data_IF_692420939577
#
_entry.id   IF_692420939577
#
_cell.length_a   1.000
_cell.length_b   1.000
_cell.length_c   1.000
_cell.angle_alpha   90.00
_cell.angle_beta   90.00
_cell.angle_gamma   90.00
#
_symmetry.space_group_name_H-M   'P 1'
#
loop_
_entity.id
_entity.type
_entity.pdbx_description
1 polymer ?
#
# COMPACT_ATOMS: atom_id res chain seq x y z
N UNK A 1 12.61 11.44 -0.92
CA UNK A 1 10.96 11.21 -0.52
C UNK A 1 10.24 9.92 -0.35
N UNK A 2 10.76 8.93 -0.58
CA UNK A 2 10.50 7.83 -0.13
C UNK A 2 10.90 6.92 1.67
N UNK A 3 12.68 7.50 1.76
CA UNK A 3 12.77 7.24 3.04
C UNK A 3 11.76 7.68 4.24
N UNK A 4 10.81 9.30 3.83
CA UNK A 4 10.67 9.70 4.41
C UNK A 4 8.79 9.41 4.28
N UNK A 5 8.23 8.45 3.45
CA UNK A 5 7.02 8.29 3.54
C UNK A 5 7.14 7.13 4.59
N UNK A 6 7.95 6.48 3.97
CA UNK A 6 8.63 5.07 5.37
C UNK A 6 8.43 5.49 6.77
N UNK A 7 9.11 6.31 6.64
CA UNK A 7 9.51 7.09 8.10
C UNK A 7 7.97 7.42 8.72
N UNK A 8 7.58 8.09 8.00
CA UNK A 8 6.08 8.57 8.48
C UNK A 8 5.04 7.51 8.94
N UNK A 9 4.76 6.61 7.58
CA UNK A 9 4.09 5.15 8.38
C UNK A 9 4.40 4.71 9.50
N UNK A 10 5.88 4.38 9.66
CA UNK A 10 6.42 3.64 10.95
C UNK A 10 5.98 4.70 12.32
N UNK A 11 6.06 5.82 12.24
CA UNK A 11 5.28 6.37 13.43
C UNK A 11 3.77 6.66 13.47
N UNK A 12 3.61 6.54 12.46
CA UNK A 12 1.83 6.09 12.22
C UNK A 12 1.67 4.75 12.97
N UNK A 13 2.39 4.29 13.08
CA UNK A 13 1.93 2.54 13.46
C UNK A 13 2.52 2.62 14.84
N UNK A 14 3.27 3.00 15.39
CA UNK A 14 3.81 3.46 16.73
C UNK A 14 2.98 4.45 17.73
N UNK A 15 2.41 5.19 17.14
CA UNK A 15 1.46 5.57 17.84
C UNK A 15 0.15 5.38 17.81
N UNK A 16 -0.31 4.80 16.90
CA UNK A 16 -1.62 3.74 16.56
C UNK A 16 -1.80 2.95 17.14
N UNK A 17 -0.65 1.86 16.96
CA UNK A 17 -0.55 0.85 17.48
C UNK A 17 -0.15 0.48 19.05
N UNK A 18 0.27 1.15 19.30
CA UNK A 18 0.64 1.56 21.14
C UNK A 18 -0.56 1.69 21.78
N UNK A 19 -1.87 2.36 21.13
CA UNK A 19 -3.40 2.77 21.59
C UNK A 19 -4.07 1.07 21.62
N UNK A 20 -3.78 0.58 19.90
CA UNK A 20 -4.65 -0.59 19.68
C UNK A 20 -4.11 -1.79 20.51
N UNK A 21 -2.79 -1.86 21.04
CA UNK A 21 -2.32 -2.98 21.87
C UNK A 21 -2.87 -2.54 22.98
N UNK A 22 -3.13 -1.69 23.80
CA UNK A 22 -3.80 -0.89 24.89
C UNK A 22 -5.31 -2.02 25.08
N UNK A 23 -5.75 -1.23 23.99
CA UNK A 23 -7.45 -1.85 23.71
C UNK A 23 -7.46 -3.07 23.41
N UNK A 24 -5.94 -3.97 23.30
CA UNK A 24 -6.41 -5.58 22.61
C UNK A 24 -7.08 -5.74 21.05
N UNK A 25 -6.69 -4.53 20.78
CA UNK A 25 -7.71 -4.82 18.85
C UNK A 25 -6.29 -5.14 18.13
N UNK A 26 -6.21 -6.58 18.62
CA UNK A 26 -5.19 -7.01 17.73
C UNK A 26 -5.39 -6.85 16.13
N UNK A 27 -6.85 -7.15 15.80
CA UNK A 27 -7.04 -7.57 14.17
C UNK A 27 -7.02 -5.93 13.41
N UNK A 28 -7.10 -5.14 14.15
CA UNK A 28 -6.90 -3.70 13.25
C UNK A 28 -5.72 -3.12 13.53
N UNK A 29 -4.60 -3.97 14.54
CA UNK A 29 -2.93 -3.61 14.34
C UNK A 29 -2.55 -4.75 13.33
N UNK A 30 -3.10 -5.46 12.72
CA UNK A 30 -2.71 -6.79 11.71
C UNK A 30 -3.09 -5.95 10.72
N UNK A 31 -4.43 -5.36 10.50
CA UNK A 31 -4.68 -4.66 9.43
C UNK A 31 -3.67 -3.21 8.97
N UNK A 32 -3.49 -2.54 10.11
CA UNK A 32 -2.22 -1.25 9.88
C UNK A 32 -1.00 -1.57 9.52
N UNK A 33 -0.58 -3.25 9.88
CA UNK A 33 0.25 -3.67 9.63
C UNK A 33 0.41 -3.76 8.04
N UNK A 34 -0.49 -4.60 7.80
CA UNK A 34 -0.71 -5.22 6.45
C UNK A 34 -0.92 -4.11 5.47
N UNK A 35 -1.69 -3.32 5.71
CA UNK A 35 -1.51 -2.24 4.85
C UNK A 35 -0.02 -1.20 4.17
N UNK A 36 0.78 -1.61 5.98
CA UNK A 36 1.79 -0.72 5.37
C UNK A 36 3.12 -1.55 4.74
N UNK A 37 2.71 -3.04 5.54
CA UNK A 37 3.53 -4.00 4.24
C UNK A 37 3.59 -3.43 2.62
N UNK A 38 2.17 -3.60 2.57
CA UNK A 38 1.84 -3.60 0.72
C UNK A 38 2.04 -2.53 0.32
N UNK A 39 2.40 -1.38 1.24
CA UNK A 39 2.75 -0.07 0.30
C UNK A 39 4.03 -0.01 0.66
N UNK A 40 4.81 -0.94 1.05
CA UNK A 40 6.50 -0.91 1.01
C UNK A 40 6.66 -1.98 -0.22
N UNK A 41 5.62 -2.98 -0.42
CA UNK A 41 5.97 -3.77 -1.61
C UNK A 41 5.77 -2.92 -2.71
N UNK A 42 4.71 -2.24 -3.00
CA UNK A 42 4.19 -1.34 -3.91
C UNK A 42 5.37 -0.75 -4.55
N UNK A 43 5.64 0.21 -3.43
CA UNK A 43 7.24 0.82 -3.90
C UNK A 43 8.79 0.54 -4.34
N UNK A 44 8.88 -0.54 -3.74
CA UNK A 44 9.66 -1.66 -3.79
C UNK A 44 9.80 -2.18 -5.35
N UNK A 45 8.33 -2.44 -5.57
CA UNK A 45 7.73 -2.91 -6.58
C UNK A 45 8.04 -1.60 -8.02
N UNK A 46 7.88 -0.65 -7.83
CA UNK A 46 8.02 0.86 -9.05
C UNK A 46 8.99 1.15 -8.57
N UNK A 47 10.14 0.70 -7.31
CA UNK A 47 11.46 1.51 -7.55
C UNK A 47 12.74 0.45 -8.58
N UNK A 48 11.95 -0.95 -8.82
CA UNK A 48 12.61 -1.90 -9.25
C UNK A 48 12.16 -1.98 -10.69
N UNK A 49 11.53 -0.54 -11.14
CA UNK A 49 10.49 -0.51 -12.50
C UNK A 49 9.33 -1.53 -13.11
N UNK A 50 9.49 -2.77 -12.33
CA UNK A 50 8.55 -4.13 -12.03
C UNK A 50 7.36 -3.34 -11.95
N UNK A 51 6.67 -3.29 -13.35
CA UNK A 51 5.27 -2.61 -13.38
C UNK A 51 4.36 -3.15 -12.39
N UNK A 52 3.89 -1.91 -11.68
CA UNK A 52 2.96 -2.03 -10.65
C UNK A 52 1.76 -3.06 -11.31
N UNK A 53 0.73 -3.52 -10.19
CA UNK A 53 -0.01 -4.12 -10.60
C UNK A 53 -1.13 -3.45 -11.41
N UNK A 54 -0.96 -2.09 -10.67
CA UNK A 54 -1.70 -1.43 -11.14
C UNK A 54 -1.72 -0.54 -12.50
N UNK A 55 -0.49 -0.47 -12.78
CA UNK A 55 0.28 -0.52 -14.98
C UNK A 55 -0.57 -1.78 -15.22
N UNK A 56 -0.31 -2.54 -14.58
CA UNK A 56 -0.59 -4.45 -15.25
C UNK A 56 -2.46 -4.37 -15.91
N UNK A 57 -2.91 -4.26 -14.66
CA UNK A 57 -3.95 -3.76 -14.98
C UNK A 57 -4.54 -2.87 -15.92
N UNK A 58 -4.07 -1.86 -16.28
CA UNK A 58 -4.18 -0.86 -17.03
C UNK A 58 -3.94 -1.11 -18.88
N UNK A 59 -2.63 -1.68 -18.41
CA UNK A 59 -2.49 -2.78 -20.04
C UNK A 59 -3.60 -3.80 -20.58
N UNK A 60 -4.33 -4.82 -19.35
CA UNK A 60 -5.16 -5.19 -19.63
C UNK A 60 -6.95 -4.69 -19.85
N UNK A 61 -6.97 -3.99 -19.26
CA UNK A 61 -8.22 -3.10 -19.42
C UNK A 61 -8.05 -1.97 -20.42
N UNK A 62 -6.99 -1.37 -20.91
CA UNK A 62 -7.19 -0.19 -21.96
C UNK A 62 -8.09 -0.98 -23.39
N UNK A 63 -7.76 -2.29 -23.32
CA UNK A 63 -8.29 -2.64 -24.58
C UNK A 63 -10.21 -2.77 -24.86
N UNK A 64 -10.73 -3.36 -23.26
CA UNK A 64 -11.91 -2.69 -22.68
C UNK A 64 -12.83 -1.11 -22.37
N UNK A 65 -11.64 -0.48 -22.23
CA UNK A 65 -11.93 0.95 -22.15
C UNK A 65 -12.30 1.35 -23.23
N UNK A 66 -11.49 1.34 -24.37
CA UNK A 66 -11.49 1.85 -25.83
C UNK A 66 -13.00 1.11 -26.08
N UNK A 67 -13.46 0.39 -26.02
CA UNK A 67 -14.75 -0.88 -26.32
C UNK A 67 -16.10 -0.20 -25.76
N UNK A 68 -15.70 0.72 -24.27
CA UNK A 68 -16.90 0.86 -24.31
C UNK A 68 -17.24 2.51 -23.98
N UNK A 69 -16.18 3.47 -24.55
CA UNK A 69 -16.17 4.66 -24.55
C UNK A 69 -16.27 5.14 -26.24
N UNK A 70 -16.58 3.99 -27.35
CA UNK A 70 -16.59 4.13 -28.30
C UNK A 70 -18.06 4.21 -29.33
#
# INVERSE_FOLDING_TARGET
MILATVFLGIILVFIEGKNLIRQHQWKELAVIVSIIALAVLLNILDHFEIKAPLQIMEGWFAPLGKQIFK
#
